data_IF_390573841767
#
_entry.id   IF_390573841767
#
_cell.length_a   1.000
_cell.length_b   1.000
_cell.length_c   1.000
_cell.angle_alpha   90.00
_cell.angle_beta   90.00
_cell.angle_gamma   90.00
#
_symmetry.space_group_name_H-M   'P 1'
#
loop_
_entity.id
_entity.type
_entity.pdbx_description
1 polymer ?
#
# COMPACT_ATOMS: atom_id res chain seq x y z
N UNK A 1 -4.34 -40.30 -11.82
CA UNK A 1 -4.82 -40.70 -10.70
C UNK A 1 -3.81 -40.74 -9.49
N UNK A 2 -4.63 -40.35 -8.62
CA UNK A 2 -3.90 -39.73 -7.28
C UNK A 2 -2.30 -40.61 -6.25
N UNK A 3 -2.02 -40.53 -6.04
CA UNK A 3 -1.57 -39.06 -4.63
C UNK A 3 -0.54 -39.02 -4.17
N UNK A 4 -0.18 -38.31 -3.33
CA UNK A 4 0.21 -38.03 -2.30
C UNK A 4 0.70 -38.28 -1.37
N UNK A 5 1.82 -38.67 -0.77
CA UNK A 5 2.35 -38.73 1.04
C UNK A 5 3.76 -37.97 1.24
N UNK A 6 3.66 -36.71 1.96
CA UNK A 6 5.07 -35.71 1.74
C UNK A 6 5.12 -36.60 3.37
N UNK A 7 6.23 -36.61 3.77
CA UNK A 7 6.74 -37.24 4.94
C UNK A 7 8.07 -36.25 5.56
N UNK A 8 7.94 -35.30 5.96
CA UNK A 8 9.01 -34.53 6.07
C UNK A 8 9.76 -34.69 7.47
N UNK A 9 10.69 -35.61 7.63
CA UNK A 9 11.56 -35.83 8.80
C UNK A 9 12.09 -34.21 8.83
N UNK A 10 11.75 -33.98 9.87
CA UNK A 10 12.86 -32.54 10.23
C UNK A 10 14.49 -33.51 11.31
N UNK A 11 15.23 -33.49 10.17
CA UNK A 11 16.92 -34.30 10.97
C UNK A 11 17.61 -33.68 10.07
N UNK A 12 18.26 -32.82 11.02
CA UNK A 12 19.69 -32.43 10.21
C UNK A 12 19.30 -30.72 9.97
N UNK A 13 20.14 -29.68 10.76
CA UNK A 13 20.55 -28.80 10.12
C UNK A 13 21.89 -28.52 10.68
N UNK A 14 22.98 -28.48 10.41
CA UNK A 14 23.97 -28.60 10.54
C UNK A 14 24.12 -27.08 10.60
N UNK A 15 24.78 -26.53 12.15
CA UNK A 15 25.05 -24.79 11.49
C UNK A 15 24.37 -23.84 11.82
N UNK A 16 23.16 -23.79 12.57
CA UNK A 16 22.24 -22.56 12.78
C UNK A 16 22.71 -22.19 14.08
N UNK A 17 22.97 -21.50 15.05
CA UNK A 17 22.61 -20.83 15.81
C UNK A 17 21.42 -20.19 15.95
N UNK A 18 20.34 -20.83 16.12
CA UNK A 18 18.80 -20.70 16.51
C UNK A 18 18.98 -19.25 16.72
N UNK A 19 19.07 -18.15 16.10
CA UNK A 19 18.79 -16.86 16.66
C UNK A 19 17.27 -16.24 16.27
N UNK A 20 17.01 -16.05 17.65
CA UNK A 20 15.62 -15.16 17.51
C UNK A 20 15.39 -13.71 18.07
N UNK A 21 14.65 -13.44 16.97
CA UNK A 21 14.68 -11.45 17.40
C UNK A 21 13.70 -11.52 18.23
N UNK A 22 13.33 -10.32 19.44
CA UNK A 22 12.94 -9.66 20.26
C UNK A 22 12.90 -8.52 20.12
N UNK A 23 11.62 -7.60 20.62
CA UNK A 23 11.60 -6.21 20.89
C UNK A 23 11.53 -5.65 22.15
N UNK A 24 12.73 -5.07 22.62
CA UNK A 24 12.77 -4.01 23.90
C UNK A 24 11.60 -3.76 24.48
N UNK A 25 10.81 -4.36 25.65
CA UNK A 25 9.68 -3.72 26.60
C UNK A 25 8.74 -5.06 25.79
N UNK A 26 9.00 -5.80 25.61
CA UNK A 26 7.99 -7.20 24.89
C UNK A 26 8.28 -8.09 25.58
N UNK A 27 7.68 -9.19 24.71
CA UNK A 27 8.50 -10.60 24.91
C UNK A 27 8.67 -11.57 23.99
N UNK A 28 9.43 -12.65 24.59
CA UNK A 28 10.12 -13.78 23.34
C UNK A 28 9.96 -15.19 23.49
N UNK A 29 8.75 -15.79 22.68
CA UNK A 29 8.39 -17.32 22.90
C UNK A 29 10.07 -17.99 22.14
N UNK A 30 9.95 -19.23 22.79
CA UNK A 30 11.46 -19.41 22.56
C UNK A 30 10.72 -21.37 21.76
N UNK A 31 10.54 -21.49 20.78
CA UNK A 31 9.74 -22.52 19.99
C UNK A 31 11.12 -23.61 20.80
N UNK A 32 10.69 -24.77 21.04
CA UNK A 32 11.67 -26.08 21.76
C UNK A 32 10.94 -27.37 22.29
N UNK A 33 11.72 -28.30 21.58
CA UNK A 33 11.78 -29.56 21.96
C UNK A 33 13.16 -30.22 22.43
N UNK A 34 13.12 -30.65 23.10
CA UNK A 34 14.32 -31.71 23.72
C UNK A 34 14.48 -33.37 24.00
N UNK A 35 15.62 -34.03 23.38
CA UNK A 35 15.66 -34.99 23.40
C UNK A 35 16.50 -36.06 24.59
N UNK A 36 15.69 -37.08 25.52
CA UNK A 36 16.06 -37.48 26.92
C UNK A 36 15.58 -39.11 26.80
N UNK A 37 16.87 -39.90 26.96
CA UNK A 37 16.54 -41.03 27.39
C UNK A 37 15.36 -41.96 27.27
N UNK A 38 14.41 -42.61 26.12
CA UNK A 38 13.26 -43.01 27.29
C UNK A 38 12.72 -43.57 27.80
N UNK A 39 13.92 -44.74 28.38
CA UNK A 39 13.96 -45.18 29.86
C UNK A 39 13.43 -44.21 30.72
N UNK A 40 14.35 -43.00 30.93
CA UNK A 40 14.23 -41.90 31.93
C UNK A 40 12.97 -41.22 31.80
N UNK A 41 12.72 -40.97 30.79
CA UNK A 41 11.04 -40.52 30.32
C UNK A 41 10.22 -41.36 31.11
N UNK A 42 10.19 -42.43 30.58
CA UNK A 42 9.10 -43.40 31.52
C UNK A 42 8.96 -43.50 32.84
N UNK A 43 10.18 -43.12 33.25
CA UNK A 43 10.15 -43.91 35.30
C UNK A 43 10.39 -42.47 36.06
N UNK A 44 10.53 -41.44 35.04
CA UNK A 44 10.85 -40.14 36.41
C UNK A 44 9.25 -39.15 36.63
N UNK A 45 9.37 -39.14 37.78
CA UNK A 45 8.36 -38.85 38.73
C UNK A 45 7.80 -36.97 38.39
N UNK A 46 9.40 -36.14 38.53
CA UNK A 46 9.27 -35.06 38.08
C UNK A 46 10.25 -34.39 36.99
N UNK A 47 9.78 -33.45 36.21
CA UNK A 47 10.36 -33.24 35.08
C UNK A 47 10.52 -31.38 35.51
N UNK A 48 11.85 -30.95 35.50
CA UNK A 48 12.07 -29.25 36.12
C UNK A 48 12.76 -29.04 34.60
N UNK A 49 12.56 -27.96 34.38
CA UNK A 49 13.12 -26.84 33.55
C UNK A 49 14.17 -25.80 34.34
N UNK A 50 15.22 -25.28 33.14
CA UNK A 50 16.25 -24.30 33.35
C UNK A 50 16.41 -23.97 32.57
N UNK A 51 16.78 -22.48 32.59
CA UNK A 51 17.53 -21.59 31.26
C UNK A 51 19.01 -21.46 31.98
N UNK A 52 20.21 -21.26 31.32
CA UNK A 52 21.37 -20.64 31.37
C UNK A 52 21.68 -19.87 30.43
N UNK A 53 21.83 -18.08 31.14
CA UNK A 53 22.86 -17.06 29.84
C UNK A 53 24.50 -17.41 29.99
N UNK A 54 24.86 -16.76 28.56
CA UNK A 54 26.36 -16.82 28.54
C UNK A 54 27.01 -17.80 28.32
N UNK A 55 26.77 -18.85 29.38
CA UNK A 55 28.00 -19.61 29.43
C UNK A 55 26.82 -21.23 29.19
N UNK A 56 27.13 -22.42 28.81
CA UNK A 56 26.85 -23.65 29.56
C UNK A 56 26.98 -24.35 30.34
N UNK A 57 27.82 -24.04 31.15
CA UNK A 57 28.00 -24.30 32.24
C UNK A 57 27.35 -24.35 33.88
N UNK A 58 26.64 -25.35 33.98
CA UNK A 58 26.61 -25.26 35.33
C UNK A 58 27.42 -24.97 36.65
N UNK A 59 28.18 -24.28 36.40
CA UNK A 59 29.37 -23.84 37.53
C UNK A 59 29.20 -23.23 38.30
N UNK A 60 29.11 -23.68 39.96
CA UNK A 60 29.21 -22.42 40.80
C UNK A 60 30.13 -21.34 40.63
N UNK A 61 29.35 -19.62 40.55
CA UNK A 61 28.30 -19.53 41.10
C UNK A 61 27.05 -20.20 40.30
N UNK A 62 26.03 -19.90 40.61
CA UNK A 62 24.93 -20.17 39.55
C UNK A 62 24.29 -19.24 39.04
N UNK A 63 25.42 -18.11 39.22
CA UNK A 63 25.37 -16.42 38.72
C UNK A 63 24.65 -16.03 37.34
N UNK A 64 24.26 -17.55 36.17
CA UNK A 64 23.80 -17.59 35.21
C UNK A 64 23.18 -18.81 34.86
N UNK A 65 22.30 -18.85 36.16
CA UNK A 65 20.87 -19.58 35.76
C UNK A 65 20.24 -18.37 36.01
N UNK A 66 19.32 -18.07 34.82
CA UNK A 66 18.35 -16.97 34.84
C UNK A 66 16.83 -17.26 35.92
N UNK A 67 16.85 -18.70 34.52
CA UNK A 67 15.52 -19.41 35.38
C UNK A 67 15.74 -20.93 36.06
N UNK A 68 15.07 -21.78 37.04
CA UNK A 68 14.86 -22.79 37.30
C UNK A 68 13.51 -22.97 38.12
N UNK A 69 12.96 -23.82 37.78
CA UNK A 69 11.96 -24.50 38.34
C UNK A 69 12.22 -25.12 39.75
N UNK A 70 12.38 -25.75 39.22
CA UNK A 70 12.74 -26.98 41.05
C UNK A 70 13.56 -25.99 42.05
N UNK A 71 13.87 -24.78 41.58
CA UNK A 71 14.81 -24.12 42.80
C UNK A 71 14.23 -23.03 43.39
N UNK A 72 12.97 -22.38 42.31
CA UNK A 72 12.29 -20.97 42.20
C UNK A 72 13.02 -19.91 41.65
N UNK A 73 14.12 -20.35 41.07
CA UNK A 73 15.03 -18.98 41.08
C UNK A 73 14.54 -18.51 39.52
N UNK A 74 14.63 -16.97 39.54
CA UNK A 74 14.23 -16.04 38.23
C UNK A 74 15.14 -14.59 38.60
N UNK A 75 16.04 -14.58 37.55
CA UNK A 75 17.03 -13.56 37.91
C UNK A 75 17.28 -13.37 36.44
N UNK A 76 17.59 -11.21 36.90
CA UNK A 76 17.15 -10.30 35.27
C UNK A 76 16.33 -10.31 34.83
N UNK A 77 15.33 -11.18 35.28
CA UNK A 77 13.62 -11.23 33.87
C UNK A 77 12.74 -10.72 35.09
N UNK A 78 11.43 -10.44 34.30
CA UNK A 78 10.41 -10.52 35.69
C UNK A 78 9.48 -11.36 35.70
N UNK A 79 9.46 -12.29 34.34
CA UNK A 79 8.68 -13.35 34.28
C UNK A 79 9.40 -14.41 32.87
N UNK A 80 8.99 -15.70 33.19
CA UNK A 80 9.55 -16.59 32.32
C UNK A 80 8.61 -17.21 32.41
N UNK A 81 7.90 -18.49 31.67
CA UNK A 81 6.29 -19.09 31.78
C UNK A 81 6.63 -20.26 30.81
N UNK A 82 7.21 -21.62 30.91
CA UNK A 82 7.04 -22.78 30.30
C UNK A 82 5.32 -22.97 29.70
N UNK A 83 5.35 -23.10 28.34
CA UNK A 83 4.08 -23.26 28.08
C UNK A 83 3.85 -24.75 27.47
N UNK A 84 5.54 -25.25 27.46
CA UNK A 84 5.45 -26.93 26.55
C UNK A 84 5.15 -27.64 27.76
N UNK A 85 4.46 -28.73 27.50
CA UNK A 85 4.13 -30.25 28.01
C UNK A 85 5.59 -31.03 28.48
N UNK A 86 6.84 -30.73 29.25
CA UNK A 86 7.60 -31.12 29.83
C UNK A 86 8.10 -32.88 29.49
N UNK A 87 6.67 -33.42 29.73
CA UNK A 87 6.41 -34.86 29.54
C UNK A 87 6.48 -35.46 28.61
N UNK A 88 5.57 -34.71 27.53
CA UNK A 88 5.82 -34.60 25.77
C UNK A 88 7.09 -34.23 25.15
N UNK A 89 7.88 -34.14 26.01
CA UNK A 89 9.33 -33.33 25.57
C UNK A 89 9.52 -32.00 24.70
N UNK A 90 8.13 -31.35 25.28
CA UNK A 90 8.35 -29.53 24.70
C UNK A 90 8.50 -28.75 25.93
N UNK A 91 9.71 -27.85 25.58
CA UNK A 91 10.13 -27.20 26.23
C UNK A 91 10.12 -25.50 26.14
N UNK A 92 8.79 -25.69 25.03
CA UNK A 92 8.38 -24.21 24.77
C UNK A 92 8.44 -22.83 25.77
N UNK A 93 9.14 -22.09 26.07
CA UNK A 93 9.09 -20.70 26.45
C UNK A 93 9.45 -19.72 26.35
N UNK A 94 8.03 -19.07 27.13
CA UNK A 94 8.01 -17.67 27.07
C UNK A 94 8.94 -16.61 28.07
N UNK A 95 9.61 -15.52 27.56
CA UNK A 95 10.46 -14.49 28.42
C UNK A 95 9.81 -13.02 28.10
N UNK A 96 9.40 -12.47 29.22
CA UNK A 96 8.49 -11.70 29.44
C UNK A 96 9.64 -10.69 29.23
N UNK A 97 9.31 -9.18 29.39
CA UNK A 97 10.00 -7.88 29.52
C UNK A 97 10.96 -7.83 29.00
N UNK A 98 11.40 -8.27 27.96
CA UNK A 98 12.75 -8.81 27.66
C UNK A 98 13.32 -7.11 27.14
N UNK A 99 14.79 -6.71 27.75
CA UNK A 99 15.27 -5.60 27.32
C UNK A 99 16.86 -5.62 26.64
N UNK A 100 17.08 -4.68 26.24
CA UNK A 100 18.60 -4.73 25.32
C UNK A 100 19.53 -5.56 26.19
N UNK A 101 19.57 -5.26 27.62
CA UNK A 101 20.91 -6.11 28.11
C UNK A 101 20.34 -7.59 28.27
N UNK A 102 19.30 -8.55 27.76
CA UNK A 102 19.31 -9.79 27.42
C UNK A 102 19.49 -10.18 26.34
N UNK A 103 19.99 -9.23 25.31
CA UNK A 103 20.79 -10.02 24.13
C UNK A 103 22.11 -10.94 24.61
N UNK A 104 21.81 -12.59 24.14
CA UNK A 104 22.62 -13.16 25.06
C UNK A 104 22.50 -14.68 24.00
N UNK A 105 23.52 -15.85 24.47
CA UNK A 105 23.55 -17.18 24.44
C UNK A 105 22.83 -17.86 25.63
N UNK A 106 21.34 -18.62 25.20
CA UNK A 106 20.58 -19.24 26.28
C UNK A 106 21.00 -21.10 26.06
N UNK A 107 20.92 -21.36 27.24
CA UNK A 107 21.01 -22.95 26.83
C UNK A 107 19.85 -23.47 28.07
N UNK A 108 19.36 -24.40 26.90
CA UNK A 108 18.20 -25.05 28.13
C UNK A 108 18.77 -26.46 28.76
N UNK A 109 18.47 -26.36 29.81
CA UNK A 109 18.38 -27.51 30.91
C UNK A 109 17.41 -28.04 31.72
N UNK A 110 17.48 -29.30 31.36
CA UNK A 110 16.25 -30.36 32.30
C UNK A 110 16.94 -31.03 33.11
N UNK A 111 16.10 -31.47 34.62
CA UNK A 111 16.71 -31.85 35.91
C UNK A 111 15.30 -32.60 35.95
N UNK A 112 15.23 -33.98 36.14
CA UNK A 112 15.00 -35.18 35.73
C UNK A 112 14.83 -35.85 38.04
N UNK A 113 14.26 -36.07 38.58
CA UNK A 113 13.98 -36.64 39.67
C UNK A 113 13.23 -38.46 39.47
N UNK A 114 14.23 -38.91 39.98
CA UNK A 114 13.55 -40.28 40.14
C UNK A 114 13.21 -41.15 39.02
N UNK A 115 14.19 -41.32 38.20
CA UNK A 115 15.72 -41.34 38.64
C UNK A 115 16.55 -40.07 38.43
N UNK A 116 17.23 -39.78 39.56
CA UNK A 116 18.20 -38.51 39.23
C UNK A 116 18.70 -38.46 37.56
N UNK A 117 18.23 -37.59 36.87
CA UNK A 117 19.20 -37.33 35.42
C UNK A 117 19.40 -35.45 35.27
N UNK A 118 20.12 -35.28 34.71
CA UNK A 118 20.39 -33.66 34.75
C UNK A 118 20.86 -33.64 33.03
N UNK A 119 20.51 -32.91 32.37
CA UNK A 119 21.44 -32.72 30.85
C UNK A 119 21.27 -30.78 30.38
N UNK A 120 22.38 -30.51 30.16
CA UNK A 120 22.39 -29.35 29.39
C UNK A 120 22.85 -29.39 28.27
N UNK A 121 21.86 -28.89 27.32
CA UNK A 121 22.09 -29.15 25.68
C UNK A 121 23.01 -27.72 25.73
N UNK A 122 24.15 -27.85 25.32
CA UNK A 122 25.32 -27.28 25.28
C UNK A 122 25.67 -27.39 23.93
N UNK A 123 25.49 -27.26 23.46
CA UNK A 123 25.52 -27.55 22.11
C UNK A 123 24.74 -26.69 20.66
N UNK A 124 23.60 -26.64 21.23
CA UNK A 124 22.53 -25.92 20.37
C UNK A 124 22.03 -24.53 20.92
N UNK A 125 22.75 -23.59 21.91
CA UNK A 125 22.55 -22.43 22.11
C UNK A 125 21.57 -21.72 21.66
N UNK A 126 20.67 -21.06 22.27
CA UNK A 126 19.79 -20.17 21.50
C UNK A 126 20.01 -18.36 21.47
N UNK A 127 20.25 -18.16 20.60
CA UNK A 127 20.70 -16.57 20.65
C UNK A 127 19.54 -15.71 21.10
N UNK A 128 19.02 -15.03 22.00
CA UNK A 128 18.02 -13.91 21.93
C UNK A 128 18.74 -12.57 21.25
N UNK A 129 18.19 -12.19 20.29
CA UNK A 129 18.61 -10.36 19.85
C UNK A 129 17.83 -9.87 20.33
N UNK A 130 18.10 -8.64 21.18
CA UNK A 130 16.98 -7.55 21.67
C UNK A 130 16.98 -6.61 20.50
N UNK A 131 16.06 -5.72 20.19
CA UNK A 131 16.06 -4.70 19.15
C UNK A 131 15.22 -3.73 20.40
N UNK A 132 15.59 -2.30 20.48
CA UNK A 132 14.57 -1.13 20.09
C UNK A 132 13.24 -1.00 19.07
N UNK A 133 13.88 -1.09 17.48
CA UNK A 133 13.11 -1.12 16.99
C UNK A 133 12.21 -2.32 15.96
N UNK A 134 11.39 -2.77 15.91
CA UNK A 134 10.62 -3.90 15.12
C UNK A 134 10.80 -3.88 13.73
N UNK A 135 10.94 -4.93 13.30
CA UNK A 135 10.84 -5.38 12.24
C UNK A 135 9.91 -4.71 11.20
N UNK A 136 10.24 -3.69 10.16
CA UNK A 136 8.90 -3.45 9.42
C UNK A 136 7.72 -4.89 8.74
N UNK A 137 6.65 -4.82 8.94
CA UNK A 137 5.88 -5.96 8.15
C UNK A 137 6.19 -5.96 6.68
N UNK A 138 6.00 -7.52 6.17
CA UNK A 138 6.56 -8.10 5.07
C UNK A 138 5.03 -7.80 4.42
N UNK A 139 4.96 -6.88 3.44
CA UNK A 139 3.98 -7.00 2.48
C UNK A 139 4.36 -7.28 0.81
N UNK A 140 3.54 -8.13 0.63
CA UNK A 140 3.19 -9.27 -0.69
C UNK A 140 2.69 -9.00 -1.29
N UNK A 141 2.74 -9.02 -2.84
CA UNK A 141 3.98 -8.25 -3.40
C UNK A 141 4.80 -7.20 -3.02
N UNK A 142 5.88 -6.93 -3.11
CA UNK A 142 6.45 -6.00 -2.56
C UNK A 142 7.26 -5.20 -3.67
N UNK A 143 7.12 -5.94 -5.10
CA UNK A 143 6.75 -5.26 -6.11
C UNK A 143 5.75 -5.33 -6.83
N UNK A 144 4.64 -4.71 -6.56
CA UNK A 144 3.11 -4.66 -7.09
C UNK A 144 3.80 -4.45 -9.04
N UNK A 145 3.31 -5.53 -9.66
CA UNK A 145 3.49 -5.26 -11.42
C UNK A 145 2.11 -4.79 -11.76
N UNK A 146 2.23 -4.10 -13.16
CA UNK A 146 1.48 -3.21 -13.53
C UNK A 146 0.01 -4.33 -13.72
N UNK A 147 -1.20 -3.25 -13.32
CA UNK A 147 -2.45 -4.50 -13.04
C UNK A 147 -3.38 -3.53 -14.29
N UNK A 148 -4.35 -4.59 -14.77
CA UNK A 148 -5.21 -3.87 -15.42
C UNK A 148 -7.02 -3.60 -14.85
N UNK A 149 -7.31 -2.52 -14.87
CA UNK A 149 -8.51 -2.04 -14.34
C UNK A 149 -9.40 -3.48 -14.30
N UNK A 150 -10.61 -3.24 -13.31
CA UNK A 150 -11.59 -4.65 -12.85
C UNK A 150 -10.65 -5.93 -12.46
N UNK A 151 -9.16 -5.71 -12.38
CA UNK A 151 -8.46 -7.25 -12.00
C UNK A 151 -8.38 -6.90 -10.62
N UNK A 152 -8.43 -8.46 -10.08
CA UNK A 152 -8.58 -8.42 -8.92
C UNK A 152 -6.96 -8.58 -8.15
N UNK A 153 -6.83 -7.56 -7.13
CA UNK A 153 -5.55 -7.68 -6.12
C UNK A 153 -5.86 -8.48 -5.14
N UNK A 154 -4.48 -9.03 -4.64
CA UNK A 154 -4.73 -10.13 -3.58
C UNK A 154 -3.23 -9.48 -3.01
N UNK A 155 -3.20 -8.17 -1.76
CA UNK A 155 -1.64 -7.86 -1.15
C UNK A 155 -2.35 -8.70 0.23
N UNK A 156 -0.98 -9.51 0.47
CA UNK A 156 -0.49 -9.51 2.09
C UNK A 156 0.57 -9.12 2.81
N UNK A 157 -0.13 -8.74 4.33
CA UNK A 157 0.69 -8.31 5.00
C UNK A 157 1.00 -9.38 6.22
N UNK A 158 2.30 -9.54 6.23
CA UNK A 158 2.84 -10.48 7.62
C UNK A 158 3.46 -9.11 8.91
N UNK A 159 3.71 -9.93 9.93
CA UNK A 159 4.23 -9.58 11.00
C UNK A 159 4.58 -10.26 12.06
N UNK A 160 5.55 -10.66 12.49
CA UNK A 160 5.81 -12.00 13.31
C UNK A 160 5.53 -11.42 15.12
N UNK A 161 4.71 -12.26 15.35
CA UNK A 161 4.06 -12.14 16.75
C UNK A 161 4.36 -12.89 17.89
N UNK A 162 6.14 -12.62 18.39
CA UNK A 162 6.35 -13.47 19.16
C UNK A 162 6.24 -13.51 20.70
N UNK A 163 4.80 -12.88 21.04
CA UNK A 163 3.89 -12.78 21.81
C UNK A 163 2.85 -13.83 21.93
N UNK A 164 2.55 -14.44 22.21
CA UNK A 164 1.51 -15.62 22.37
C UNK A 164 0.28 -14.36 23.02
N UNK A 165 0.25 -14.27 23.82
CA UNK A 165 -0.63 -13.69 24.59
C UNK A 165 -0.91 -11.84 24.48
N UNK A 166 0.38 -11.45 23.48
CA UNK A 166 0.16 -10.06 22.79
C UNK A 166 0.26 -10.02 21.38
N UNK A 167 -0.17 -10.28 20.76
CA UNK A 167 0.18 -10.52 19.13
C UNK A 167 -0.09 -8.93 18.59
N UNK A 168 0.86 -8.60 17.18
CA UNK A 168 1.05 -7.25 16.86
C UNK A 168 -0.34 -6.90 16.22
N UNK A 169 -0.56 -5.36 15.89
CA UNK A 169 -1.88 -5.57 15.83
C UNK A 169 -1.25 -4.79 14.10
N UNK A 170 -2.69 -5.46 12.80
CA UNK A 170 -2.04 -5.18 11.59
C UNK A 170 -3.09 -3.86 11.08
N UNK A 171 -3.34 -2.64 10.73
CA UNK A 171 -4.00 -2.21 10.10
C UNK A 171 -3.14 -1.44 8.61
N UNK A 172 -4.37 -1.01 7.94
CA UNK A 172 -4.21 -0.51 6.03
C UNK A 172 -4.74 0.78 6.00
N UNK A 173 -4.05 1.59 5.21
CA UNK A 173 -4.44 2.86 5.38
C UNK A 173 -4.06 3.14 3.35
N UNK A 174 -4.87 4.07 2.82
CA UNK A 174 -4.79 4.64 1.30
C UNK A 174 -5.84 3.06 0.91
N UNK A 175 -6.46 2.33 1.30
CA UNK A 175 -7.23 1.25 0.83
C UNK A 175 -8.19 1.89 -0.51
N UNK A 176 -8.34 1.00 -1.04
CA UNK A 176 -9.22 1.09 -2.57
C UNK A 176 -10.58 0.34 -1.30
N UNK A 177 -12.07 1.60 -2.48
CA UNK A 177 -13.23 1.26 -1.71
C UNK A 177 -13.68 -0.08 -1.85
N UNK A 178 -13.44 -1.26 -2.85
CA UNK A 178 -13.85 -2.32 -2.64
C UNK A 178 -13.26 -2.71 -1.85
N UNK A 179 -12.38 -2.32 -1.02
CA UNK A 179 -11.13 -3.91 -0.33
C UNK A 179 -11.90 -4.30 0.91
N UNK A 180 -11.61 -5.71 0.56
CA UNK A 180 -12.57 -6.71 1.56
C UNK A 180 -10.68 -7.25 2.47
N UNK A 181 -10.86 -6.80 3.76
CA UNK A 181 -9.68 -7.54 4.50
C UNK A 181 -10.20 -8.49 5.61
N UNK A 182 -8.91 -9.04 5.75
CA UNK A 182 -9.34 -10.53 6.61
C UNK A 182 -7.76 -10.64 7.44
N UNK A 183 -8.14 -10.96 8.82
CA UNK A 183 -6.66 -10.79 9.63
C UNK A 183 -6.60 -12.32 10.38
N UNK A 184 -5.84 -13.16 10.64
CA UNK A 184 -5.36 -13.76 11.18
C UNK A 184 -4.05 -13.98 11.91
N UNK A 185 -3.80 -14.70 13.30
CA UNK A 185 -2.81 -15.74 13.48
C UNK A 185 -2.90 -17.14 13.15
N UNK A 186 -1.40 -17.40 12.79
CA UNK A 186 -0.98 -18.40 11.97
C UNK A 186 0.23 -18.94 12.94
N UNK A 187 0.24 -19.70 13.23
CA UNK A 187 1.47 -20.72 13.88
C UNK A 187 2.49 -21.31 12.40
N UNK A 188 3.54 -20.83 12.03
CA UNK A 188 4.30 -21.34 10.87
C UNK A 188 5.07 -22.43 11.49
N UNK A 189 5.48 -22.89 10.34
CA UNK A 189 5.82 -24.97 10.11
C UNK A 189 7.48 -24.90 11.35
N UNK A 190 7.87 -23.84 11.49
CA UNK A 190 8.58 -23.77 12.95
C UNK A 190 8.66 -23.31 14.53
N UNK A 191 6.72 -23.61 14.55
CA UNK A 191 5.99 -23.46 15.93
C UNK A 191 6.56 -21.84 15.82
N UNK A 192 6.70 -20.83 15.65
CA UNK A 192 6.50 -19.35 15.58
C UNK A 192 5.03 -18.94 14.64
N UNK A 193 4.94 -17.72 15.59
CA UNK A 193 3.45 -17.36 15.50
C UNK A 193 4.29 -15.39 14.47
N UNK A 194 2.91 -15.57 13.54
CA UNK A 194 2.54 -14.52 12.73
C UNK A 194 1.43 -13.90 12.45
N UNK A 195 1.21 -12.99 12.81
CA UNK A 195 -0.10 -12.16 12.47
C UNK A 195 -0.22 -11.94 10.39
N UNK A 196 -1.34 -12.45 9.78
CA UNK A 196 -1.68 -12.61 8.36
C UNK A 196 -2.72 -11.59 8.39
N UNK A 197 -2.33 -10.57 7.78
CA UNK A 197 -3.52 -9.73 6.96
C UNK A 197 -3.60 -9.85 5.68
N UNK A 198 -4.73 -10.22 4.37
CA UNK A 198 -5.19 -10.34 3.58
C UNK A 198 -6.05 -9.13 3.35
N UNK A 199 -6.07 -8.20 1.52
CA UNK A 199 -6.53 -7.42 1.32
C UNK A 199 -7.07 -8.21 -0.24
N UNK A 200 -8.19 -8.19 -0.59
CA UNK A 200 -8.43 -8.18 -1.97
C UNK A 200 -9.46 -7.08 -1.78
N UNK A 201 -9.17 -6.58 -3.51
CA UNK A 201 -9.95 -5.62 -4.14
C UNK A 201 -10.14 -5.63 -5.84
N UNK A 202 -10.65 -4.88 -6.01
CA UNK A 202 -10.91 -4.86 -7.60
C UNK A 202 -9.95 -3.48 -7.83
N UNK A 203 -9.38 -3.60 -8.90
CA UNK A 203 -8.66 -2.50 -9.13
C UNK A 203 -9.11 -1.27 -10.19
N UNK A 204 -9.30 -0.08 -9.93
CA UNK A 204 -9.61 0.87 -9.99
C UNK A 204 -8.82 1.98 -10.96
N UNK A 205 -9.16 2.77 -11.88
CA UNK A 205 -8.48 3.96 -12.09
C UNK A 205 -8.46 5.21 -11.19
N UNK A 206 -9.36 5.30 -10.52
CA UNK A 206 -8.99 5.85 -9.02
C UNK A 206 -7.88 5.52 -8.19
N UNK A 207 -7.56 4.47 -8.25
CA UNK A 207 -6.68 4.07 -7.03
C UNK A 207 -4.89 4.23 -8.00
N UNK A 208 -5.08 5.10 -9.28
CA UNK A 208 -3.49 4.48 -9.68
C UNK A 208 -2.83 5.62 -9.09
N UNK A 209 -1.40 5.04 -9.06
CA UNK A 209 -0.10 5.46 -8.10
C UNK A 209 -0.69 6.14 -6.65
N UNK A 210 -1.82 5.30 -5.98
CA UNK A 210 -1.80 5.35 -4.33
C UNK A 210 -0.67 4.23 -3.98
N UNK A 211 -0.11 4.88 -3.05
CA UNK A 211 0.40 4.32 -1.99
C UNK A 211 -0.41 3.24 -0.79
N UNK A 212 -0.74 2.15 -1.13
CA UNK A 212 -1.19 1.15 -0.05
C UNK A 212 0.00 1.28 0.94
N UNK A 213 -0.84 1.29 2.46
CA UNK A 213 0.43 1.56 3.52
C UNK A 213 -0.32 0.20 4.56
N UNK A 214 0.82 -1.24 4.91
CA UNK A 214 0.13 -1.86 5.93
C UNK A 214 1.23 -1.37 7.36
N UNK A 215 0.31 -0.76 8.26
CA UNK A 215 1.47 -0.82 9.45
C UNK A 215 1.02 -2.07 10.87
N UNK A 216 2.32 -2.27 11.07
CA UNK A 216 2.24 -3.20 12.50
C UNK A 216 1.87 -2.71 13.32
N UNK A 217 1.16 -2.40 14.51
CA UNK A 217 1.71 -1.94 15.77
C UNK A 217 2.15 -3.04 16.93
N UNK A 218 2.83 -2.87 17.80
CA UNK A 218 3.63 -4.09 18.40
C UNK A 218 3.49 -3.01 19.64
N UNK A 219 3.19 -4.28 20.87
CA UNK A 219 2.41 -3.78 22.15
C UNK A 219 3.35 -4.04 23.00
N UNK A 220 3.46 -2.95 24.04
CA UNK A 220 4.67 -2.41 24.92
C UNK A 220 4.29 -2.47 26.23
N UNK A 221 5.32 -2.71 27.11
CA UNK A 221 5.16 -2.60 28.41
C UNK A 221 5.85 -1.13 28.60
N UNK A 222 5.84 -0.14 27.67
CA UNK A 222 6.14 0.98 27.63
C UNK A 222 4.71 1.97 27.29
N UNK A 223 5.08 3.11 27.87
CA UNK A 223 3.88 4.50 27.41
C UNK A 223 3.27 4.62 26.14
N UNK A 224 3.96 4.04 24.98
CA UNK A 224 4.44 4.10 23.66
C UNK A 224 4.28 2.70 22.79
N UNK A 225 3.41 2.16 22.27
CA UNK A 225 3.34 1.32 21.65
C UNK A 225 4.25 1.57 20.08
N UNK A 226 5.51 0.68 19.43
CA UNK A 226 5.78 0.98 18.24
C UNK A 226 5.70 0.80 17.08
N UNK A 227 4.98 1.42 16.09
CA UNK A 227 4.49 0.91 14.87
C UNK A 227 5.76 0.93 13.92
N UNK A 228 5.37 0.55 12.87
CA UNK A 228 6.35 -0.05 11.62
C UNK A 228 5.61 -0.60 10.17
N UNK A 229 5.82 0.27 8.97
CA UNK A 229 4.75 0.73 7.82
C UNK A 229 6.01 0.11 6.62
N UNK A 230 4.86 -0.71 5.80
CA UNK A 230 5.37 -1.35 4.33
C UNK A 230 4.18 -0.38 3.27
N UNK A 231 5.17 -0.02 2.24
CA UNK A 231 4.38 0.24 1.33
C UNK A 231 4.02 0.04 0.18
N UNK A 232 3.37 -0.24 -0.67
CA UNK A 232 3.52 -0.60 -2.00
C UNK A 232 2.52 0.91 -2.89
N UNK A 233 3.02 1.36 -3.98
CA UNK A 233 2.29 1.73 -5.39
C UNK A 233 1.78 1.27 -5.90
N UNK A 234 0.30 1.37 -6.34
CA UNK A 234 -0.94 0.96 -7.77
C UNK A 234 -0.32 1.00 -8.91
N UNK A 235 0.29 0.55 -9.54
CA UNK A 235 0.04 1.05 -10.88
C UNK A 235 -1.08 -0.11 -11.81
N UNK A 236 -1.94 1.00 -11.62
CA UNK A 236 -3.45 0.08 -12.68
C UNK A 236 -2.93 0.95 -14.40
N UNK A 237 -3.49 0.01 -15.04
CA UNK A 237 -3.76 0.34 -16.44
C UNK A 237 -4.89 0.18 -16.66
N UNK A 238 -4.93 1.56 -17.66
CA UNK A 238 -6.70 1.76 -18.22
C UNK A 238 -6.65 2.69 -19.26
N UNK A 239 -7.86 2.70 -20.05
CA UNK A 239 -8.40 3.27 -21.02
C UNK A 239 -8.46 5.27 -20.76
N UNK A 240 -8.54 5.77 -21.21
CA UNK A 240 -8.62 6.90 -21.23
C UNK A 240 -9.90 7.59 -20.43
N UNK A 241 -9.95 8.48 -19.37
CA UNK A 241 -10.99 8.78 -18.83
C UNK A 241 -11.20 10.49 -18.43
N UNK A 242 -12.24 10.72 -18.06
CA UNK A 242 -12.80 12.21 -18.00
C UNK A 242 -11.50 13.16 -19.23
N UNK A 243 -12.12 12.72 -20.30
CA UNK A 243 -11.62 13.45 -21.32
C UNK A 243 -12.48 14.66 -21.43
N UNK A 244 -11.91 15.84 -21.13
CA UNK A 244 -12.39 17.04 -21.49
C UNK A 244 -11.61 18.07 -22.38
N UNK A 245 -12.09 19.25 -22.55
CA UNK A 245 -11.69 20.25 -23.30
C UNK A 245 -11.37 21.70 -22.57
N UNK A 246 -10.19 22.13 -22.74
CA UNK A 246 -10.15 23.39 -22.03
C UNK A 246 -10.09 24.42 -23.02
N UNK A 247 -10.05 25.95 -23.31
CA UNK A 247 -9.99 26.80 -24.52
C UNK A 247 -9.28 27.83 -23.53
N UNK A 248 -8.28 28.75 -23.78
CA UNK A 248 -7.57 29.70 -23.76
C UNK A 248 -7.48 30.92 -24.33
N UNK A 249 -8.14 31.82 -24.39
CA UNK A 249 -7.81 32.76 -23.00
C UNK A 249 -10.01 32.56 -22.63
N UNK A 250 -10.27 32.27 -23.59
CA UNK A 250 -11.90 32.11 -23.32
C UNK A 250 -12.94 31.36 -24.37
N UNK A 251 -13.71 30.98 -24.12
CA UNK A 251 -15.30 30.59 -25.05
C UNK A 251 -15.60 31.24 -26.13
N UNK A 252 -15.27 32.44 -25.51
CA UNK A 252 -15.87 34.04 -26.59
C UNK A 252 -14.54 34.79 -26.48
N UNK A 253 -14.28 34.76 -27.92
CA UNK A 253 -13.24 35.78 -28.68
C UNK A 253 -13.52 36.27 -29.56
N UNK A 254 -12.32 37.64 -29.58
CA UNK A 254 -12.78 38.66 -31.08
C UNK A 254 -12.15 37.90 -31.92
N UNK A 255 -12.48 38.11 -32.84
CA UNK A 255 -11.66 38.09 -34.41
C UNK A 255 -9.97 38.42 -34.08
N UNK A 256 -9.01 37.66 -34.66
CA UNK A 256 -7.36 37.87 -34.20
C UNK A 256 -6.74 37.20 -33.24
N UNK A 257 -7.90 37.26 -32.24
CA UNK A 257 -7.49 36.22 -30.72
C UNK A 257 -6.80 35.29 -30.86
N UNK A 258 -5.70 34.69 -30.64
CA UNK A 258 -4.80 33.61 -30.68
C UNK A 258 -5.72 32.62 -29.72
N UNK A 259 -6.41 31.45 -29.74
CA UNK A 259 -7.04 30.73 -29.14
C UNK A 259 -6.58 29.37 -29.57
N UNK A 260 -5.69 28.85 -27.91
CA UNK A 260 -5.21 27.60 -27.49
C UNK A 260 -6.58 26.74 -27.24
N UNK A 261 -7.25 25.39 -27.58
CA UNK A 261 -7.71 24.04 -27.28
C UNK A 261 -6.64 23.29 -26.42
N UNK A 262 -7.48 22.76 -25.93
CA UNK A 262 -5.85 21.62 -24.97
C UNK A 262 -7.45 20.54 -24.42
N UNK A 263 -7.10 19.30 -24.89
CA UNK A 263 -7.70 18.18 -24.52
C UNK A 263 -6.84 17.80 -23.44
N UNK A 264 -7.34 17.30 -22.46
CA UNK A 264 -6.98 16.86 -21.02
C UNK A 264 -8.23 15.33 -20.73
N UNK A 265 -6.60 14.44 -20.56
CA UNK A 265 -7.58 12.65 -20.16
C UNK A 265 -6.49 12.44 -19.10
N UNK A 266 -7.59 11.32 -18.05
CA UNK A 266 -6.57 10.72 -17.61
C UNK A 266 -6.45 9.12 -18.36
N UNK A 267 -4.86 9.10 -18.55
CA UNK A 267 -5.22 7.32 -19.02
C UNK A 267 -3.57 6.65 -18.03
N UNK A 268 -3.91 5.72 -18.28
CA UNK A 268 -2.61 5.05 -18.11
C UNK A 268 -2.07 3.62 -18.82
N UNK A 269 -1.01 3.30 -19.72
CA UNK A 269 -0.27 4.31 -19.82
C UNK A 269 -0.08 5.91 -20.39
N UNK A 270 0.42 6.64 -19.92
CA UNK A 270 -0.49 8.12 -20.40
C UNK A 270 1.19 8.60 -21.44
N UNK A 271 2.20 8.40 -21.40
CA UNK A 271 2.94 8.67 -22.51
C UNK A 271 2.31 8.43 -23.82
N UNK A 272 1.64 7.60 -24.46
CA UNK A 272 1.19 6.70 -25.64
C UNK A 272 0.04 7.18 -25.99
N UNK A 273 -0.33 8.29 -25.22
CA UNK A 273 -1.78 8.81 -25.20
C UNK A 273 -2.18 9.63 -26.85
N UNK A 274 -2.92 9.29 -27.65
CA UNK A 274 -3.17 9.91 -28.67
C UNK A 274 -4.53 10.99 -28.92
N UNK A 275 -4.11 11.95 -29.36
CA UNK A 275 -5.19 13.23 -29.16
C UNK A 275 -6.08 12.97 -30.49
N UNK A 276 -7.13 13.41 -30.73
CA UNK A 276 -7.83 13.52 -32.45
C UNK A 276 -8.63 14.94 -31.75
N UNK A 277 -8.22 15.63 -32.62
CA UNK A 277 -9.29 16.81 -32.74
C UNK A 277 -10.50 16.81 -33.79
N UNK A 278 -12.02 17.33 -33.61
CA UNK A 278 -12.85 17.13 -34.28
C UNK A 278 -13.61 18.76 -34.50
N UNK A 279 -14.26 18.97 -35.62
CA UNK A 279 -15.13 19.96 -35.45
C UNK A 279 -16.50 19.68 -35.39
N UNK A 280 -17.50 19.04 -35.14
CA UNK A 280 -19.17 18.76 -34.83
C UNK A 280 -19.82 19.28 -35.89
N UNK A 281 -19.93 18.17 -36.82
CA UNK A 281 -20.42 18.01 -38.42
C UNK A 281 -19.71 17.54 -39.52
N UNK A 282 -17.93 18.25 -39.06
CA UNK A 282 -16.80 17.73 -40.01
C UNK A 282 -16.78 16.14 -39.39
N UNK A 283 -16.25 15.43 -40.58
CA UNK A 283 -15.39 13.87 -40.28
C UNK A 283 -14.19 13.93 -40.57
N UNK A 284 -13.73 14.86 -41.35
CA UNK A 284 -12.29 15.00 -41.24
C UNK A 284 -11.40 15.83 -40.04
N UNK A 285 -10.43 15.00 -39.16
CA UNK A 285 -9.58 15.25 -38.11
C UNK A 285 -8.58 16.41 -38.56
N UNK A 286 -8.81 17.58 -36.95
CA UNK A 286 -8.15 18.54 -37.61
C UNK A 286 -6.59 18.65 -37.20
N UNK A 287 -6.50 17.81 -35.95
CA UNK A 287 -5.05 17.74 -35.40
C UNK A 287 -5.24 16.35 -33.93
N UNK A 288 -3.86 16.03 -33.93
CA UNK A 288 -3.65 15.00 -33.23
C UNK A 288 -2.55 14.95 -31.73
N UNK A 289 -2.48 16.51 -31.42
CA UNK A 289 -1.88 17.47 -30.46
C UNK A 289 -2.69 16.75 -29.73
N UNK A 290 -2.08 17.39 -28.22
CA UNK A 290 -3.05 17.77 -26.91
C UNK A 290 -3.38 18.91 -27.42
N UNK A 291 -2.72 20.06 -28.05
CA UNK A 291 -3.30 21.70 -27.93
C UNK A 291 -2.90 21.58 -29.62
N UNK A 292 -4.54 22.40 -29.80
CA UNK A 292 -4.62 22.88 -30.93
C UNK A 292 -4.78 24.62 -31.13
N UNK A 293 -4.08 25.47 -31.31
CA UNK A 293 -3.98 26.94 -31.31
C UNK A 293 -3.84 27.26 -33.06
N UNK A 294 -4.60 28.51 -33.07
CA UNK A 294 -4.83 28.94 -34.19
C UNK A 294 -4.97 30.62 -33.47
N UNK A 295 -4.98 31.82 -34.81
CA UNK A 295 -5.44 32.44 -34.79
C UNK A 295 -7.14 32.55 -34.66
N UNK A 296 -8.23 33.21 -34.17
CA UNK A 296 -9.57 32.63 -34.08
C UNK A 296 -10.45 33.99 -35.02
N UNK A 297 -10.45 33.23 -36.34
CA UNK A 297 -11.88 34.00 -37.28
C UNK A 297 -13.24 33.36 -37.21
N UNK A 298 -13.84 33.88 -38.17
CA UNK A 298 -15.42 33.40 -38.25
C UNK A 298 -15.96 31.85 -38.39
N UNK A 299 -14.89 31.44 -39.35
CA UNK A 299 -14.84 29.88 -39.87
C UNK A 299 -14.68 28.87 -38.88
N UNK A 300 -13.92 29.20 -37.87
CA UNK A 300 -13.46 28.84 -36.36
C UNK A 300 -14.57 28.75 -35.21
N UNK A 301 -15.28 29.50 -35.66
CA UNK A 301 -16.51 29.14 -34.68
C UNK A 301 -17.36 28.07 -34.35
N UNK A 302 -18.07 27.43 -33.58
CA UNK A 302 -18.67 25.90 -33.60
C UNK A 302 -18.22 25.26 -32.52
N UNK A 303 -18.75 23.84 -32.63
CA UNK A 303 -18.66 23.32 -31.09
C UNK A 303 -17.65 22.15 -32.06
N UNK A 304 -16.67 21.68 -30.54
CA UNK A 304 -15.45 20.98 -30.84
C UNK A 304 -15.59 19.67 -29.67
N UNK A 305 -15.03 18.91 -30.35
CA UNK A 305 -15.05 17.84 -29.37
C UNK A 305 -13.50 17.26 -29.48
N UNK A 306 -12.77 16.12 -28.68
CA UNK A 306 -11.86 15.48 -28.61
C UNK A 306 -11.59 13.59 -28.21
N UNK A 307 -10.90 13.47 -28.81
CA UNK A 307 -10.94 11.96 -28.62
C UNK A 307 -9.78 11.66 -28.48
N UNK A 308 -9.37 11.03 -27.32
CA UNK A 308 -8.36 10.54 -26.33
C UNK A 308 -7.68 9.01 -26.53
N UNK A 309 -7.06 8.56 -27.13
CA UNK A 309 -7.02 7.07 -27.56
C UNK A 309 -5.63 6.67 -26.62
N UNK A 310 -5.34 5.41 -26.19
CA UNK A 310 -4.60 4.78 -25.73
C UNK A 310 -4.69 3.41 -26.02
N UNK A 311 -3.61 2.29 -26.05
CA UNK A 311 -3.79 1.16 -26.35
C UNK A 311 -4.61 0.11 -25.43
N UNK A 312 -5.76 0.46 -24.27
CA UNK A 312 -6.40 0.12 -23.78
C UNK A 312 -8.02 0.33 -24.17
N UNK A 313 -8.16 1.52 -25.03
CA UNK A 313 -9.13 1.91 -25.83
C UNK A 313 -8.91 3.41 -25.87
N UNK A 314 -10.48 3.98 -26.04
CA UNK A 314 -11.04 5.51 -26.53
C UNK A 314 -11.30 6.17 -25.51
N UNK A 315 -12.01 7.87 -25.31
CA UNK A 315 -13.00 8.09 -24.48
C UNK A 315 -12.81 9.38 -26.04
N UNK A 316 -14.00 9.52 -26.00
CA UNK A 316 -14.44 11.27 -26.66
C UNK A 316 -14.73 12.05 -25.48
N UNK A 317 -14.41 13.11 -25.39
CA UNK A 317 -14.61 14.53 -24.60
C UNK A 317 -16.56 15.03 -24.96
N UNK A 318 -17.05 15.45 -24.09
CA UNK A 318 -18.35 16.38 -24.18
C UNK A 318 -18.03 17.38 -25.23
N UNK A 319 -18.93 18.14 -26.26
CA UNK A 319 -18.80 19.04 -26.88
C UNK A 319 -18.77 20.41 -26.36
N UNK A 320 -17.33 21.40 -26.96
CA UNK A 320 -17.59 22.85 -26.17
C UNK A 320 -17.78 23.55 -27.34
N UNK A 321 -18.40 24.59 -27.49
CA UNK A 321 -18.38 25.84 -28.23
C UNK A 321 -17.44 27.18 -28.10
N UNK A 322 -16.89 26.90 -29.02
CA UNK A 322 -15.70 28.54 -29.21
C UNK A 322 -16.97 29.36 -29.82
N UNK A 323 -16.80 30.33 -29.45
CA UNK A 323 -17.69 32.02 -30.05
C UNK A 323 -16.61 32.93 -30.40
N UNK A 324 -17.14 33.42 -32.28
CA UNK A 324 -16.00 34.05 -32.28
C UNK A 324 -16.71 35.48 -32.79
N UNK A 325 -16.60 36.61 -31.27
CA UNK A 325 -17.05 38.06 -31.77
C UNK A 325 -16.48 38.43 -33.24
N UNK A 326 -17.34 39.00 -33.93
CA UNK A 326 -16.49 40.08 -35.14
C UNK A 326 -17.21 41.89 -34.53
N UNK A 327 -16.08 42.64 -34.26
CA UNK A 327 -16.46 43.79 -34.39
C UNK A 327 -16.84 43.74 -36.11
N UNK A 328 -17.99 44.45 -36.12
CA UNK A 328 -18.06 45.06 -37.29
C UNK A 328 -17.24 46.07 -37.88
N UNK A 329 -16.92 46.05 -39.02
CA UNK A 329 -15.75 47.06 -39.10
C UNK A 329 -16.62 48.93 -39.18
N UNK A 330 -15.68 49.37 -38.05
CA UNK A 330 -16.17 51.03 -37.88
C UNK A 330 -16.72 51.55 -38.99
N UNK A 331 -15.76 51.32 -40.08
CA UNK A 331 -16.01 52.62 -41.45
C UNK A 331 -17.31 51.73 -42.26
N UNK A 332 -17.97 50.26 -41.95
CA UNK A 332 -19.24 49.65 -42.38
C UNK A 332 -20.16 50.60 -41.36
N UNK A 333 -19.80 50.26 -40.42
CA UNK A 333 -20.80 51.53 -39.45
C UNK A 333 -21.52 52.32 -39.53
N UNK A 334 -20.28 53.00 -39.63
CA UNK A 334 -20.56 54.68 -40.12
C UNK A 334 -20.84 55.27 -41.63
N UNK A 335 -20.29 54.35 -42.66
CA UNK A 335 -21.01 54.51 -43.75
C UNK A 335 -22.09 54.03 -43.71
N UNK A 336 -23.04 53.27 -42.98
CA UNK A 336 -24.73 53.03 -43.07
C UNK A 336 -25.09 53.72 -42.30
N UNK A 337 -24.63 54.32 -41.23
CA UNK A 337 -25.02 55.25 -40.38
C UNK A 337 -25.57 56.60 -41.80
N UNK A 338 -24.13 57.05 -41.92
CA UNK A 338 -23.97 58.06 -43.34
C UNK A 338 -25.41 57.90 -44.09
N UNK A 339 -25.22 56.65 -45.16
CA UNK A 339 -26.35 56.01 -45.83
C UNK A 339 -27.89 56.68 -45.38
N UNK A 340 -27.44 56.20 -44.01
CA UNK A 340 -29.51 56.20 -43.56
C UNK A 340 -30.09 57.42 -43.37
N UNK A 341 -28.80 58.22 -42.96
CA UNK A 341 -29.24 60.09 -42.44
C UNK A 341 -29.32 60.31 -43.88
N UNK A 342 -28.57 60.37 -44.90
CA UNK A 342 -28.83 60.61 -46.41
C UNK A 342 -30.01 60.48 -47.12
N UNK A 343 -30.24 59.43 -46.69
CA UNK A 343 -31.69 58.27 -47.36
C UNK A 343 -33.04 59.66 -46.73
N UNK A 344 -32.69 59.35 -45.13
CA UNK A 344 -33.97 60.70 -44.36
C UNK A 344 -33.76 61.76 -45.01
N UNK A 345 -33.06 62.51 -45.05
CA UNK A 345 -32.75 63.69 -45.94
C UNK A 345 -33.83 64.04 -46.79
N UNK A 346 -33.12 62.84 -47.59
CA UNK A 346 -33.33 63.41 -49.35
C UNK A 346 -34.83 62.98 -49.23
N UNK A 347 -35.90 61.96 -48.24
CA UNK A 347 -36.83 61.74 -47.94
C UNK A 347 -37.61 62.78 -47.12
N UNK A 348 -37.22 64.16 -46.27
CA UNK A 348 -37.74 64.87 -45.69
C UNK A 348 -37.66 66.44 -46.75
N UNK A 349 -36.55 66.34 -47.36
CA UNK A 349 -36.74 67.47 -48.17
C UNK A 349 -37.58 66.66 -49.37
N UNK A 350 -37.98 65.56 -50.04
CA UNK A 350 -39.06 64.75 -51.28
C UNK A 350 -40.18 65.88 -50.52
N UNK A 351 -40.49 65.60 -49.02
CA UNK A 351 -41.63 65.63 -48.54
C UNK A 351 -41.97 67.10 -48.46
N UNK A 352 -40.85 67.91 -47.83
CA UNK A 352 -41.12 69.67 -47.93
C UNK A 352 -41.24 70.27 -49.29
N UNK A 353 -40.97 69.29 -50.28
CA UNK A 353 -41.53 70.01 -51.43
C UNK A 353 -42.73 69.45 -52.13
N UNK A 354 -43.20 68.48 -51.90
CA UNK A 354 -44.56 67.98 -52.30
C UNK A 354 -45.37 69.08 -51.44
N UNK A 355 -44.80 69.84 -49.96
CA UNK A 355 -46.21 70.64 -49.82
C UNK A 355 -46.42 71.94 -50.12
N UNK A 356 -44.65 72.19 -50.81
CA UNK A 356 -44.84 73.81 -51.32
C UNK A 356 -45.21 73.71 -52.56
N UNK A 357 -46.00 72.80 -53.17
CA UNK A 357 -46.45 72.85 -54.78
C UNK A 357 -47.98 72.81 -54.21
N UNK A 358 -48.61 72.60 -53.23
CA UNK A 358 -50.04 72.59 -53.08
C UNK A 358 -50.32 73.50 -51.95
N UNK A 359 -50.11 74.72 -52.22
CA UNK A 359 -50.21 75.85 -51.60
C UNK A 359 -50.70 77.28 -52.27
#
# INVERSE_FOLDING_TARGET
>A
FLSITVLLEVRNLSNVYFRIKALSGSCVQIPCTFKAPETIMKNTERIFSCWIKKNQAFLHPESLVVFNESSNILRGFHHIEILGNLSQRECTTVFYDVMNNHTDNYYFRVEMKNPDWKNTYQYNPINISVSDVPEPPILTPTDLQEVMEETTVNLSCSAEAPCPKQPPTISWSNIPESAHITTQLQEKPDKTQSVFSYMTFKASYKDHRKNISCTATFPRNTPKDTTVESTVMLRIQFPPKETHITIDPSDSVSVGTNVTLTCKSKASPSNDIIFSWYKWGDSKRLDYREQMTFGANRTNAGWYFCIAENEYGIQKSKEIQLIVAGELNSEIQHNVLCLSLFLFIALYTCFLKSFIHVS
#
